data_IF_643404325436
#
_entry.id   IF_643404325436
#
_cell.length_a   1.000
_cell.length_b   1.000
_cell.length_c   1.000
_cell.angle_alpha   90.00
_cell.angle_beta   90.00
_cell.angle_gamma   90.00
#
_symmetry.space_group_name_H-M   'P 1'
#
loop_
_entity.id
_entity.type
_entity.pdbx_description
1 polymer ?
#
# COMPACT_ATOMS: atom_id res chain seq x y z
N UNK A 1 17.26 -43.05 29.90
CA UNK A 1 15.72 -43.46 28.53
C UNK A 1 15.57 -41.91 28.42
N UNK A 2 15.69 -41.18 27.25
CA UNK A 2 15.45 -40.16 26.12
C UNK A 2 14.42 -40.84 25.95
N UNK A 3 13.49 -39.19 25.91
CA UNK A 3 12.34 -38.71 26.17
C UNK A 3 12.48 -38.35 24.63
N UNK A 4 12.03 -38.96 23.37
CA UNK A 4 11.83 -38.48 21.81
C UNK A 4 10.98 -37.41 21.69
N UNK A 5 11.54 -36.30 20.97
CA UNK A 5 10.96 -35.36 20.96
C UNK A 5 9.83 -35.66 19.96
N UNK A 6 8.35 -35.72 19.89
CA UNK A 6 7.68 -35.79 19.17
C UNK A 6 7.91 -34.65 18.03
N UNK A 7 8.30 -35.07 16.86
CA UNK A 7 8.07 -34.10 15.83
C UNK A 7 6.45 -33.59 15.47
N UNK A 8 5.86 -32.66 15.83
CA UNK A 8 5.03 -32.53 15.55
C UNK A 8 4.31 -32.39 14.28
N UNK A 9 4.32 -32.61 13.15
CA UNK A 9 4.09 -32.61 11.40
C UNK A 9 2.65 -31.68 11.68
N UNK A 10 3.16 -30.28 11.88
CA UNK A 10 2.55 -29.28 11.12
C UNK A 10 1.87 -29.43 10.06
N UNK A 11 0.73 -29.61 9.91
CA UNK A 11 -0.17 -30.35 8.44
C UNK A 11 0.04 -29.10 7.99
N UNK A 12 0.87 -29.06 6.30
CA UNK A 12 0.86 -27.70 6.05
C UNK A 12 0.11 -27.35 5.33
N UNK A 13 -1.39 -27.73 5.42
CA UNK A 13 -2.56 -27.33 4.60
C UNK A 13 -3.30 -26.64 5.39
N UNK A 14 -3.34 -26.51 6.73
CA UNK A 14 -4.58 -25.63 7.26
C UNK A 14 -3.54 -24.73 7.79
N UNK A 15 -2.42 -24.33 7.14
CA UNK A 15 -1.97 -22.83 7.61
C UNK A 15 -2.15 -21.92 6.68
N UNK A 16 -2.89 -20.75 7.56
CA UNK A 16 -3.72 -19.40 6.96
C UNK A 16 -2.88 -18.68 6.60
N UNK A 17 -1.36 -18.68 6.34
CA UNK A 17 -0.92 -18.09 5.12
C UNK A 17 -0.50 -18.51 3.58
N UNK A 18 -0.81 -20.17 3.86
CA UNK A 18 -0.55 -20.64 2.61
C UNK A 18 -2.24 -20.55 2.06
N UNK A 19 -3.31 -20.74 2.92
CA UNK A 19 -4.59 -20.22 2.46
C UNK A 19 -4.77 -19.17 1.54
N UNK A 20 -4.04 -17.54 2.45
CA UNK A 20 -4.06 -16.67 1.62
C UNK A 20 -3.22 -17.08 0.51
N UNK A 21 -2.39 -17.37 0.25
CA UNK A 21 -1.15 -16.77 -0.75
C UNK A 21 -1.89 -17.95 -2.17
N UNK A 22 -2.71 -19.18 -1.74
CA UNK A 22 -3.80 -19.92 -2.78
C UNK A 22 -4.38 -19.05 -3.65
N UNK A 23 -5.11 -17.96 -2.93
CA UNK A 23 -6.02 -16.70 -3.75
C UNK A 23 -5.29 -15.78 -4.68
N UNK A 24 -3.71 -15.98 -4.70
CA UNK A 24 -3.12 -15.07 -5.73
C UNK A 24 -1.80 -16.41 -6.70
N UNK A 25 -2.55 -17.81 -6.56
CA UNK A 25 -1.70 -18.42 -7.44
C UNK A 25 -2.64 -18.45 -8.74
N UNK A 26 -2.14 -18.84 -9.38
CA UNK A 26 -2.35 -19.31 -11.29
C UNK A 26 -1.54 -19.61 -12.23
N UNK A 27 -1.27 -20.01 -13.27
CA UNK A 27 -0.90 -20.55 -14.31
C UNK A 27 0.72 -19.51 -14.43
N UNK A 28 1.78 -19.69 -14.02
CA UNK A 28 2.70 -19.27 -14.60
C UNK A 28 3.26 -18.10 -13.38
N UNK A 29 2.50 -18.23 -12.28
CA UNK A 29 2.46 -17.20 -11.33
C UNK A 29 3.67 -17.34 -10.37
N UNK A 30 4.43 -16.41 -10.07
CA UNK A 30 5.24 -16.47 -8.63
C UNK A 30 4.48 -15.72 -7.43
N UNK A 31 4.26 -16.12 -6.20
CA UNK A 31 3.61 -16.31 -4.58
C UNK A 31 4.30 -16.01 -4.05
N UNK A 32 5.51 -15.03 -3.06
CA UNK A 32 5.81 -14.95 -2.20
C UNK A 32 5.32 -14.39 -0.75
N UNK A 33 5.12 -15.42 0.36
CA UNK A 33 4.55 -15.29 1.21
C UNK A 33 5.69 -14.73 2.37
N UNK A 34 5.80 -13.70 3.33
CA UNK A 34 6.25 -13.73 4.11
C UNK A 34 5.73 -13.50 5.48
N UNK A 35 6.23 -14.09 7.03
CA UNK A 35 5.29 -13.69 8.35
C UNK A 35 6.75 -13.21 8.67
N UNK A 36 6.49 -12.44 9.51
CA UNK A 36 7.26 -11.66 10.72
C UNK A 36 6.50 -11.93 12.00
N UNK A 37 7.44 -12.35 13.10
CA UNK A 37 7.53 -12.28 14.47
C UNK A 37 8.51 -11.95 15.77
N UNK A 38 8.68 -11.51 16.06
CA UNK A 38 9.59 -10.85 17.30
C UNK A 38 10.71 -10.60 16.30
N UNK A 39 11.10 -9.66 15.33
CA UNK A 39 12.19 -9.70 14.80
C UNK A 39 12.70 -10.54 14.03
N UNK A 40 11.98 -12.08 14.00
CA UNK A 40 12.70 -12.92 12.72
C UNK A 40 11.49 -12.97 11.26
N UNK A 41 12.10 -12.47 10.72
CA UNK A 41 11.43 -13.20 9.26
C UNK A 41 11.27 -14.44 8.71
N UNK A 42 10.65 -15.11 7.89
CA UNK A 42 10.44 -16.35 7.51
C UNK A 42 9.47 -15.96 5.98
N UNK A 43 9.67 -16.61 5.01
CA UNK A 43 9.58 -16.65 3.91
C UNK A 43 9.10 -17.65 3.35
N UNK A 44 8.29 -17.70 2.12
CA UNK A 44 7.28 -19.12 1.62
C UNK A 44 7.46 -18.41 0.28
N UNK A 45 7.04 -19.63 -0.49
CA UNK A 45 6.77 -19.76 -2.17
C UNK A 45 6.17 -20.41 -2.50
N UNK A 46 5.09 -20.31 -3.36
CA UNK A 46 4.13 -21.14 -3.96
C UNK A 46 4.27 -20.96 -5.48
N UNK A 47 3.81 -21.79 -6.63
CA UNK A 47 3.65 -21.44 -7.75
C UNK A 47 4.98 -21.39 -8.66
N UNK A 48 5.19 -20.83 -9.74
CA UNK A 48 6.42 -20.82 -10.73
C UNK A 48 7.43 -20.28 -10.45
N UNK A 49 8.56 -20.77 -10.09
CA UNK A 49 9.55 -20.00 -9.85
C UNK A 49 10.82 -19.99 -11.04
N UNK A 50 10.67 -18.85 -11.60
CA UNK A 50 11.24 -17.99 -13.34
C UNK A 50 12.99 -18.37 -12.77
N UNK A 51 13.19 -18.09 -11.85
CA UNK A 51 15.02 -17.78 -11.49
C UNK A 51 15.49 -18.48 -10.50
N UNK A 52 16.91 -18.34 -10.00
CA UNK A 52 17.85 -18.69 -8.83
C UNK A 52 17.84 -17.65 -8.06
N UNK A 53 16.84 -16.28 -8.23
CA UNK A 53 17.05 -15.57 -7.37
C UNK A 53 16.50 -15.80 -5.88
N UNK A 54 17.04 -15.56 -4.64
CA UNK A 54 16.11 -16.01 -3.46
C UNK A 54 14.82 -15.35 -3.21
N UNK A 55 14.14 -16.64 -3.06
CA UNK A 55 12.72 -15.70 -2.86
C UNK A 55 12.37 -14.31 -2.44
N UNK A 56 13.02 -14.03 -1.07
CA UNK A 56 12.81 -13.10 -0.41
C UNK A 56 13.52 -11.70 -1.27
N UNK A 57 14.06 -11.71 -2.27
CA UNK A 57 14.80 -10.52 -2.99
C UNK A 57 13.74 -10.44 -4.77
N UNK A 58 13.14 -11.58 -4.52
CA UNK A 58 12.41 -11.19 -6.24
C UNK A 58 11.62 -9.88 -5.88
N UNK A 59 11.60 -8.89 -6.75
CA UNK A 59 11.25 -7.56 -6.21
C UNK A 59 9.54 -7.36 -7.32
N UNK A 60 8.71 -7.19 -7.05
CA UNK A 60 7.17 -6.74 -7.24
C UNK A 60 6.59 -5.72 -7.31
N UNK A 61 5.87 -5.65 -8.31
CA UNK A 61 5.08 -3.73 -7.93
C UNK A 61 4.26 -4.45 -6.97
N UNK A 62 4.16 -3.52 -6.15
CA UNK A 62 3.15 -3.41 -4.56
C UNK A 62 2.01 -2.52 -4.85
N UNK A 63 1.59 -1.57 -6.21
CA UNK A 63 0.85 -0.90 -6.97
C UNK A 63 0.30 -0.10 -5.03
N UNK A 64 -1.11 -0.43 -4.92
CA UNK A 64 -1.69 0.51 -3.44
C UNK A 64 -0.70 0.89 -1.90
N UNK A 65 -0.19 -0.01 -1.85
CA UNK A 65 0.46 0.01 -1.09
C UNK A 65 1.90 0.88 -0.76
N UNK A 66 2.11 1.52 -2.25
CA UNK A 66 2.79 2.93 -2.06
C UNK A 66 2.17 4.18 -1.26
N UNK A 67 0.98 4.07 -1.21
CA UNK A 67 0.42 5.18 -0.79
C UNK A 67 0.23 4.91 0.82
N UNK A 68 0.92 4.16 1.96
CA UNK A 68 1.68 4.06 3.04
C UNK A 68 2.61 4.75 3.28
N UNK A 69 3.49 4.61 2.13
CA UNK A 69 5.01 5.33 1.88
C UNK A 69 4.80 6.95 1.79
N UNK A 70 3.88 6.88 1.20
CA UNK A 70 3.23 8.86 0.85
C UNK A 70 2.61 9.09 1.61
N UNK A 71 2.15 8.53 2.68
CA UNK A 71 1.62 8.99 3.75
C UNK A 71 2.17 9.22 5.00
N UNK A 72 2.92 8.23 5.04
CA UNK A 72 4.57 8.66 6.27
C UNK A 72 5.60 9.61 5.63
N UNK A 73 5.37 9.53 4.38
CA UNK A 73 6.27 11.41 3.83
C UNK A 73 5.47 12.65 4.54
N UNK A 74 3.81 12.91 4.37
CA UNK A 74 3.17 13.38 4.56
C UNK A 74 3.15 13.65 6.45
N UNK A 75 3.18 12.42 6.80
CA UNK A 75 3.29 12.90 8.38
C UNK A 75 4.75 13.33 8.82
N UNK A 76 6.01 12.71 8.04
CA UNK A 76 7.79 13.21 8.10
C UNK A 76 7.17 15.15 7.85
N UNK A 77 6.66 15.53 6.83
CA UNK A 77 6.59 16.89 6.90
C UNK A 77 5.63 17.50 7.81
N UNK A 78 4.78 16.79 8.35
CA UNK A 78 3.46 17.50 9.23
C UNK A 78 4.51 17.36 11.19
N UNK A 79 5.70 15.96 11.14
CA UNK A 79 5.87 15.80 12.67
C UNK A 79 7.35 17.43 12.20
N UNK A 80 7.96 17.62 11.18
CA UNK A 80 8.97 18.83 10.86
C UNK A 80 8.40 20.15 11.09
N UNK A 81 7.13 20.22 10.99
CA UNK A 81 6.10 21.43 11.08
C UNK A 81 6.15 21.97 9.15
N UNK A 82 6.72 21.63 8.28
CA UNK A 82 6.54 22.13 6.81
C UNK A 82 5.54 21.99 6.53
N UNK A 83 4.49 21.16 6.78
CA UNK A 83 2.97 20.97 6.37
C UNK A 83 1.95 21.20 7.32
N UNK A 84 1.20 21.64 7.71
CA UNK A 84 -0.40 21.50 8.56
C UNK A 84 -1.45 20.19 7.28
N UNK A 85 -1.83 19.53 7.92
CA UNK A 85 -2.72 18.23 7.13
C UNK A 85 -4.10 19.31 7.26
N UNK A 86 -4.69 20.17 7.70
CA UNK A 86 -6.01 20.56 7.96
C UNK A 86 -5.84 21.95 6.36
N UNK A 87 -4.45 22.68 6.53
CA UNK A 87 -4.68 24.22 5.36
C UNK A 87 -5.43 23.51 4.24
N UNK A 88 -5.90 24.66 3.61
CA UNK A 88 -6.58 24.23 2.17
C UNK A 88 -5.31 24.17 1.17
N UNK A 89 -5.22 22.95 0.45
CA UNK A 89 -4.06 23.13 -0.80
C UNK A 89 -3.47 24.23 -2.03
N UNK A 90 -5.08 25.45 -1.67
CA UNK A 90 -5.05 26.50 -2.47
C UNK A 90 -4.02 27.80 -1.56
N UNK A 91 -3.84 27.70 -0.73
CA UNK A 91 -2.84 28.23 0.02
C UNK A 91 -1.58 27.77 0.67
N UNK A 92 -1.17 26.87 0.21
CA UNK A 92 0.14 26.23 -0.05
C UNK A 92 0.90 26.55 -0.94
N UNK A 93 0.42 26.97 -2.32
CA UNK A 93 1.24 27.49 -3.35
C UNK A 93 -0.02 28.04 -4.59
N UNK A 94 0.91 29.03 -5.12
CA UNK A 94 -0.08 29.68 -6.48
C UNK A 94 -0.70 29.38 -7.44
N UNK A 95 0.44 27.80 -7.67
CA UNK A 95 0.17 27.01 -8.34
C UNK A 95 -0.96 25.68 -8.15
N UNK A 96 -1.80 26.40 -6.77
CA UNK A 96 -2.17 25.41 -6.36
C UNK A 96 -3.79 26.36 -5.76
N UNK A 97 -4.13 27.50 -6.01
CA UNK A 97 -4.67 28.43 -6.07
C UNK A 97 -6.25 28.08 -6.54
N UNK A 98 -6.39 27.52 -8.08
CA UNK A 98 -7.50 26.86 -8.33
C UNK A 98 -8.09 25.57 -7.58
N UNK A 99 -7.46 24.86 -6.37
CA UNK A 99 -7.98 23.66 -5.78
C UNK A 99 -8.92 24.27 -4.70
N UNK A 100 -10.30 23.44 -4.91
CA UNK A 100 -11.07 24.02 -3.70
C UNK A 100 -10.65 23.81 -2.63
N UNK A 101 -10.88 25.12 -1.54
CA UNK A 101 -10.48 25.34 -0.34
C UNK A 101 -11.04 24.32 0.81
N UNK A 102 -11.58 23.19 0.71
CA UNK A 102 -12.19 22.33 1.48
C UNK A 102 -11.29 21.18 1.14
N UNK A 103 -10.25 21.06 0.01
CA UNK A 103 -9.43 20.12 -0.07
C UNK A 103 -7.99 20.12 0.65
N UNK A 104 -7.60 19.58 1.79
CA UNK A 104 -6.30 19.66 2.78
C UNK A 104 -5.46 18.28 2.64
N UNK A 105 -4.41 17.93 3.16
CA UNK A 105 -3.45 16.72 2.96
C UNK A 105 -4.35 15.97 3.67
N UNK A 106 -4.71 16.35 4.46
CA UNK A 106 -5.64 15.24 5.70
C UNK A 106 -6.84 14.57 4.68
N UNK A 107 -7.71 15.58 4.11
CA UNK A 107 -8.87 14.75 3.57
C UNK A 107 -8.11 13.90 2.20
N UNK A 108 -7.18 14.55 1.85
CA UNK A 108 -6.46 13.45 0.65
C UNK A 108 -6.40 12.29 1.16
N UNK A 109 -5.48 12.37 2.46
CA UNK A 109 -5.04 10.80 2.78
C UNK A 109 -5.86 9.53 3.50
N UNK A 110 -7.23 10.45 3.85
CA UNK A 110 -8.06 9.68 4.38
C UNK A 110 -9.54 9.59 3.61
N UNK A 111 -9.14 10.13 2.04
CA UNK A 111 -10.05 9.62 1.39
C UNK A 111 -11.47 10.35 1.55
N UNK A 112 -11.05 11.43 2.06
CA UNK A 112 -12.57 12.12 2.14
C UNK A 112 -12.63 13.49 1.61
N UNK A 113 -11.88 13.52 0.34
CA UNK A 113 -11.65 14.94 -0.29
C UNK A 113 -12.97 15.22 -1.27
N UNK A 114 -13.48 14.12 -1.93
CA UNK A 114 -14.71 13.96 -2.86
C UNK A 114 -14.02 14.00 -3.81
N UNK A 115 -12.67 13.80 -4.24
CA UNK A 115 -12.09 13.68 -5.42
C UNK A 115 -12.46 11.93 -6.17
N UNK A 116 -12.88 11.88 -7.53
CA UNK A 116 -13.38 10.58 -8.01
C UNK A 116 -12.17 9.56 -7.92
N UNK A 117 -11.89 8.38 -8.17
CA UNK A 117 -10.70 7.70 -8.40
C UNK A 117 -9.51 7.32 -9.03
N UNK A 118 -10.17 7.99 -10.57
CA UNK A 118 -9.39 8.53 -11.60
C UNK A 118 -9.74 9.87 -12.33
N UNK A 119 -9.22 10.34 -12.89
CA UNK A 119 -9.48 11.34 -13.77
C UNK A 119 -10.16 11.34 -14.77
N UNK A 120 -10.35 10.33 -15.49
CA UNK A 120 -11.42 9.90 -16.29
C UNK A 120 -12.49 8.87 -15.44
N UNK A 121 -13.66 8.48 -16.75
CA UNK A 121 -14.65 7.61 -15.71
C UNK A 121 -14.51 6.34 -16.29
N UNK A 122 -14.14 5.25 -15.39
CA UNK A 122 -13.90 3.79 -15.53
C UNK A 122 -14.19 3.47 -16.39
N UNK A 123 -15.50 3.54 -16.94
CA UNK A 123 -15.78 2.86 -18.52
C UNK A 123 -14.53 3.46 -19.55
N UNK A 124 -14.40 4.78 -19.61
CA UNK A 124 -13.24 4.65 -20.54
C UNK A 124 -12.28 4.28 -20.17
N UNK A 125 -11.58 3.78 -18.93
CA UNK A 125 -10.12 3.66 -18.53
C UNK A 125 -10.13 1.92 -19.11
N UNK A 126 -11.25 1.23 -19.04
CA UNK A 126 -11.97 -0.18 -19.38
C UNK A 126 -11.23 -0.32 -20.74
N UNK A 127 -11.37 0.89 -21.81
CA UNK A 127 -11.87 0.73 -23.13
C UNK A 127 -10.12 1.42 -23.80
N UNK A 128 -9.70 2.60 -22.59
CA UNK A 128 -8.41 2.79 -22.89
C UNK A 128 -7.15 1.97 -22.95
N UNK A 129 -6.47 0.90 -24.07
CA UNK A 129 -5.34 -0.13 -23.65
C UNK A 129 -4.12 0.68 -23.76
N UNK A 130 -4.15 1.55 -22.32
CA UNK A 130 -2.61 1.69 -22.21
C UNK A 130 -1.89 0.87 -21.57
N UNK A 131 -0.98 0.09 -22.61
CA UNK A 131 0.08 -0.55 -22.21
C UNK A 131 0.74 -0.91 -20.79
N UNK A 132 1.42 0.46 -20.28
CA UNK A 132 2.00 1.36 -19.13
C UNK A 132 0.89 1.32 -18.14
N UNK A 133 -0.35 1.20 -18.23
CA UNK A 133 -1.21 1.52 -17.24
C UNK A 133 -1.83 2.98 -17.35
N UNK A 134 -2.99 3.42 -16.73
CA UNK A 134 -4.08 4.64 -16.98
C UNK A 134 -3.00 5.68 -16.16
N UNK A 135 -1.90 5.81 -15.51
CA UNK A 135 -1.46 6.60 -15.41
C UNK A 135 -0.24 7.54 -15.89
N UNK A 136 0.45 6.40 -16.83
CA UNK A 136 1.56 6.75 -17.42
C UNK A 136 1.81 7.73 -18.56
N UNK A 137 0.52 8.75 -19.27
CA UNK A 137 0.49 9.22 -20.00
C UNK A 137 0.23 10.74 -18.70
N UNK A 138 -0.43 10.62 -17.62
CA UNK A 138 -0.71 12.09 -16.94
C UNK A 138 0.26 12.70 -16.19
N UNK A 139 0.20 14.02 -16.82
CA UNK A 139 1.13 14.77 -16.41
C UNK A 139 0.74 15.68 -15.51
N UNK A 140 1.98 16.58 -14.44
CA UNK A 140 1.68 17.79 -13.30
C UNK A 140 0.69 18.88 -14.19
N UNK A 141 0.93 19.08 -15.68
CA UNK A 141 0.02 20.13 -16.21
C UNK A 141 -1.16 19.14 -16.59
N UNK A 142 -1.28 18.12 -16.67
CA UNK A 142 -2.89 18.00 -16.91
C UNK A 142 -3.49 17.63 -15.68
N UNK A 143 -3.15 16.95 -14.22
CA UNK A 143 -3.37 17.07 -13.53
C UNK A 143 -3.94 18.34 -12.81
N UNK A 144 -3.26 19.87 -12.71
CA UNK A 144 -3.62 20.77 -12.23
C UNK A 144 -4.60 21.51 -13.27
N UNK A 145 -4.87 21.17 -14.86
CA UNK A 145 -5.51 21.61 -15.66
C UNK A 145 -7.35 21.25 -15.49
N UNK A 146 -7.02 19.70 -14.89
CA UNK A 146 -8.16 18.54 -14.66
C UNK A 146 -8.93 19.06 -13.45
N UNK A 147 -8.34 19.51 -12.36
CA UNK A 147 -8.04 20.42 -11.25
C UNK A 147 -9.01 21.52 -11.13
N UNK A 148 -8.50 22.20 -12.15
CA UNK A 148 -9.18 23.57 -12.56
C UNK A 148 -10.57 23.50 -13.00
N UNK A 149 -10.41 22.33 -13.71
CA UNK A 149 -11.83 21.96 -14.39
C UNK A 149 -12.88 21.31 -13.71
N UNK A 150 -12.62 20.77 -12.43
CA UNK A 150 -13.18 20.07 -11.40
C UNK A 150 -14.20 20.89 -11.08
N UNK A 151 -15.78 20.62 -11.11
CA UNK A 151 -16.67 21.50 -10.69
C UNK A 151 -17.08 20.23 -8.94
N UNK A 152 -16.31 19.98 -8.26
CA UNK A 152 -16.72 18.76 -7.20
C UNK A 152 -17.71 19.76 -6.28
N UNK A 153 -18.10 19.27 -5.15
CA UNK A 153 -18.92 20.16 -3.65
C UNK A 153 -17.88 19.39 -2.72
N UNK A 154 -18.00 20.20 -2.10
CA UNK A 154 -17.68 20.54 -0.49
C UNK A 154 -18.71 19.44 0.19
N UNK A 155 -18.24 18.54 0.77
CA UNK A 155 -18.83 17.10 1.42
C UNK A 155 -19.00 17.46 2.78
N UNK A 156 -18.74 19.12 3.23
CA UNK A 156 -19.16 19.93 4.44
C UNK A 156 -19.25 18.56 5.98
N UNK A 157 -20.48 18.49 6.67
CA UNK A 157 -20.14 17.72 7.53
C UNK A 157 -20.88 16.29 6.92
N UNK A 158 -20.75 15.79 6.46
CA UNK A 158 -21.09 14.75 5.74
C UNK A 158 -19.97 13.91 4.97
N UNK A 159 -18.92 14.14 5.39
CA UNK A 159 -17.55 13.39 4.85
C UNK A 159 -17.77 11.57 4.58
N UNK A 160 -17.69 11.70 3.61
CA UNK A 160 -17.98 10.08 2.92
C UNK A 160 -16.36 9.89 2.34
N UNK A 161 -16.02 8.44 2.87
CA UNK A 161 -14.55 7.58 2.56
C UNK A 161 -15.47 7.29 0.66
N UNK A 162 -14.22 8.18 -0.16
CA UNK A 162 -14.55 7.60 -1.62
C UNK A 162 -12.92 7.31 -2.23
N UNK A 163 -12.57 6.19 -2.06
CA UNK A 163 -11.03 5.58 -2.47
C UNK A 163 -10.82 6.74 -3.37
N UNK A 164 -9.64 7.21 -3.59
CA UNK A 164 -8.96 7.69 -4.23
C UNK A 164 -7.76 7.93 -4.95
N UNK A 165 -7.12 7.40 -5.82
CA UNK A 165 -5.48 7.28 -7.05
C UNK A 165 -5.35 8.73 -7.19
N UNK A 166 -6.27 9.75 -7.71
CA UNK A 166 -6.40 10.75 -7.62
C UNK A 166 -5.86 11.66 -6.59
N UNK A 167 -6.61 11.39 -5.32
CA UNK A 167 -6.29 12.45 -4.25
C UNK A 167 -5.03 12.10 -3.89
N UNK A 168 -4.33 10.74 -4.00
CA UNK A 168 -2.71 10.17 -3.21
C UNK A 168 -1.96 11.07 -4.27
N UNK A 169 -2.17 10.84 -5.58
CA UNK A 169 -1.40 11.69 -6.91
C UNK A 169 -1.27 12.98 -6.36
N UNK A 170 -2.76 13.55 -6.35
CA UNK A 170 -2.21 15.14 -5.65
C UNK A 170 -1.48 14.95 -4.40
N UNK A 171 -2.22 14.36 -3.64
CA UNK A 171 -1.09 14.64 -2.22
C UNK A 171 0.61 14.54 -2.76
N UNK A 172 1.12 13.48 -3.54
CA UNK A 172 2.71 13.44 -3.77
C UNK A 172 2.95 14.83 -4.55
N UNK A 173 2.04 15.41 -5.62
CA UNK A 173 2.52 16.28 -6.27
C UNK A 173 2.35 18.03 -5.32
N UNK A 174 1.78 17.69 -4.42
CA UNK A 174 1.25 19.13 -3.14
C UNK A 174 2.94 18.60 -2.69
N UNK A 175 3.42 17.99 -1.84
CA UNK A 175 4.43 17.68 -1.66
C UNK A 175 5.83 18.04 -2.25
N UNK A 176 5.96 17.32 -3.48
CA UNK A 176 6.78 17.64 -4.37
C UNK A 176 7.20 19.51 -4.47
N UNK A 177 5.53 19.92 -4.70
CA UNK A 177 5.91 21.52 -5.31
C UNK A 177 6.03 22.26 -4.01
N UNK A 178 5.62 21.60 -2.42
CA UNK A 178 5.93 22.76 -1.27
C UNK A 178 7.43 22.73 -0.98
N UNK A 179 8.05 21.41 -1.36
CA UNK A 179 9.71 20.88 -1.09
C UNK A 179 10.36 21.20 -2.21
N UNK A 180 9.71 22.24 -3.21
CA UNK A 180 10.91 22.25 -4.80
C UNK A 180 11.67 20.93 -5.09
N UNK A 181 11.15 19.71 -4.72
CA UNK A 181 11.49 18.62 -4.82
C UNK A 181 10.95 17.56 -5.77
N UNK A 182 10.94 16.81 -6.62
CA UNK A 182 10.49 15.76 -7.10
C UNK A 182 9.60 14.60 -5.87
N UNK A 183 8.90 14.29 -5.97
CA UNK A 183 7.85 13.09 -5.23
C UNK A 183 9.02 11.98 -4.80
N UNK A 184 9.64 11.45 -6.04
CA UNK A 184 10.38 9.89 -5.87
C UNK A 184 11.54 10.47 -4.96
N UNK A 185 12.45 11.49 -5.15
CA UNK A 185 13.40 12.00 -4.69
C UNK A 185 13.30 12.70 -2.74
N UNK A 186 12.16 13.04 -2.88
CA UNK A 186 11.74 13.27 -1.42
C UNK A 186 11.53 11.97 -0.43
N UNK A 187 10.50 11.16 -1.12
CA UNK A 187 10.43 9.69 -0.98
C UNK A 187 11.25 8.96 -0.49
N UNK A 188 12.59 8.76 -1.18
CA UNK A 188 13.61 7.78 -1.26
C UNK A 188 14.29 8.47 -0.12
N UNK A 189 14.93 9.86 0.21
CA UNK A 189 15.46 10.50 0.96
C UNK A 189 14.59 10.67 2.41
N UNK A 190 13.77 10.72 2.44
CA UNK A 190 12.89 11.10 3.65
C UNK A 190 11.95 9.89 4.18
N UNK A 191 12.14 8.63 3.73
CA UNK A 191 11.49 7.58 4.04
C UNK A 191 12.20 6.31 3.87
N UNK A 192 12.58 5.91 2.59
CA UNK A 192 13.02 5.02 2.03
C UNK A 192 14.14 4.60 2.57
N UNK A 193 15.37 5.27 2.40
CA UNK A 193 16.73 4.93 2.84
C UNK A 193 16.71 5.46 4.30
N UNK A 194 16.42 6.24 5.19
CA UNK A 194 16.50 6.10 6.53
C UNK A 194 15.74 4.93 6.95
N UNK A 195 14.84 4.46 6.49
CA UNK A 195 14.22 2.91 6.84
C UNK A 195 15.05 1.91 6.19
N UNK A 196 16.13 2.16 5.77
CA UNK A 196 17.43 0.53 4.93
C UNK A 196 16.75 0.09 3.80
N UNK A 197 15.39 0.51 3.18
CA UNK A 197 14.57 -0.10 2.01
C UNK A 197 15.25 -0.48 1.07
N UNK A 198 16.28 -1.39 0.96
CA UNK A 198 17.49 -1.03 -0.65
C UNK A 198 16.93 -1.52 -1.99
N UNK A 199 15.50 -2.45 -1.79
CA UNK A 199 15.02 -2.78 -2.91
C UNK A 199 13.52 -2.43 -3.31
N UNK A 200 12.98 -1.21 -2.68
CA UNK A 200 12.02 -0.65 -2.65
C UNK A 200 12.24 0.91 -3.19
N UNK A 201 11.49 0.95 -4.72
CA UNK A 201 12.17 2.01 -5.42
C UNK A 201 10.88 2.30 -6.48
N UNK A 202 10.57 3.22 -7.01
CA UNK A 202 9.84 3.00 -8.45
C UNK A 202 10.59 2.80 -9.56
N UNK A 203 11.53 3.38 -10.12
CA UNK A 203 12.96 3.23 -10.81
C UNK A 203 13.72 1.67 -10.22
N UNK A 204 13.96 1.06 -11.21
CA UNK A 204 15.19 0.06 -10.84
C UNK A 204 16.25 0.59 -11.34
N UNK A 205 17.17 0.22 -10.24
CA UNK A 205 19.05 -0.41 -11.18
C UNK A 205 18.70 -1.49 -11.99
N UNK A 206 20.43 -1.78 -12.63
CA UNK A 206 20.55 -2.88 -13.52
C UNK A 206 20.29 -4.12 -12.50
N UNK A 207 21.05 -4.16 -11.34
CA UNK A 207 20.40 -5.53 -10.74
C UNK A 207 18.97 -5.82 -9.85
N UNK A 208 18.68 -4.60 -9.75
CA UNK A 208 17.04 -4.91 -9.47
C UNK A 208 16.13 -5.18 -10.33
N UNK A 209 16.15 -5.12 -11.79
CA UNK A 209 15.93 -4.98 -12.90
C UNK A 209 16.27 -6.81 -13.01
N UNK A 210 17.37 -7.06 -13.11
CA UNK A 210 17.75 -8.61 -12.82
C UNK A 210 16.36 -9.56 -11.64
N UNK A 211 16.09 -9.04 -10.94
CA UNK A 211 15.49 -10.05 -9.93
C UNK A 211 14.05 -9.18 -9.82
N UNK A 212 13.67 -8.05 -10.71
CA UNK A 212 12.21 -7.87 -11.14
C UNK A 212 11.09 -9.26 -11.90
N UNK A 213 9.99 -9.67 -11.12
CA UNK A 213 9.11 -10.22 -11.64
C UNK A 213 8.24 -9.79 -12.64
N UNK A 214 8.28 -10.02 -13.98
CA UNK A 214 7.35 -10.21 -14.86
C UNK A 214 5.76 -9.74 -14.41
N UNK A 215 5.43 -9.20 -14.86
CA UNK A 215 3.68 -9.15 -14.50
C UNK A 215 2.94 -9.49 -15.35
N UNK A 216 2.07 -10.35 -14.77
CA UNK A 216 1.36 -11.23 -15.78
C UNK A 216 -0.30 -11.32 -15.68
N UNK A 217 -1.06 -10.90 -16.49
CA UNK A 217 -2.83 -11.26 -15.62
C UNK A 217 -2.63 -12.05 -15.43
N UNK A 218 -3.71 -12.62 -14.90
CA UNK A 218 -4.68 -13.91 -14.57
C UNK A 218 -4.91 -15.33 -14.97
N UNK A 219 -4.22 -14.69 -16.51
CA UNK A 219 -4.31 -15.90 -17.37
C UNK A 219 -2.84 -16.48 -17.44
N UNK A 220 -1.48 -15.52 -16.79
CA UNK A 220 -0.11 -16.11 -17.05
C UNK A 220 0.35 -14.99 -18.53
N UNK A 221 -0.22 -14.26 -19.17
CA UNK A 221 0.16 -13.67 -20.25
C UNK A 221 1.32 -12.43 -19.60
N UNK A 222 2.22 -11.71 -20.00
CA UNK A 222 3.27 -11.13 -19.48
C UNK A 222 2.38 -10.35 -19.71
N UNK A 223 2.24 -8.82 -18.92
CA UNK A 223 1.91 -7.13 -18.94
C UNK A 223 2.63 -6.66 -19.14
N UNK A 224 2.41 -5.37 -19.47
CA UNK A 224 3.76 -4.25 -19.41
C UNK A 224 3.74 -3.88 -17.76
N UNK A 225 5.17 -3.55 -17.16
CA UNK A 225 4.92 -3.02 -16.08
C UNK A 225 4.20 -1.36 -15.62
N UNK A 226 3.10 -1.16 -14.87
CA UNK A 226 3.12 0.23 -14.91
C UNK A 226 4.02 1.58 -14.63
N UNK A 227 4.20 2.22 -15.21
CA UNK A 227 4.67 3.51 -15.31
C UNK A 227 3.20 4.83 -14.95
N UNK A 228 3.91 5.71 -13.52
CA UNK A 228 3.45 6.88 -13.41
C UNK A 228 4.25 8.52 -14.04
N UNK A 229 3.55 9.19 -13.89
CA UNK A 229 4.03 10.38 -14.16
C UNK A 229 3.46 11.18 -12.71
N UNK A 230 2.58 12.44 -12.59
CA UNK A 230 1.86 13.09 -11.78
C UNK A 230 1.41 11.84 -10.51
N UNK A 231 0.90 10.90 -10.87
CA UNK A 231 0.13 10.31 -9.81
C UNK A 231 1.43 9.16 -9.23
N UNK A 232 2.28 9.07 -9.17
CA UNK A 232 3.61 8.27 -8.62
C UNK A 232 2.94 8.08 -7.04
N UNK A 233 2.49 9.58 -6.24
CA UNK A 233 1.90 8.57 -4.63
C UNK A 233 0.68 7.74 -4.38
N UNK A 234 0.16 7.20 -5.89
CA UNK A 234 -0.86 6.17 -5.82
C UNK A 234 -0.53 5.23 -5.73
N UNK A 235 1.33 4.81 -6.87
CA UNK A 235 1.26 3.16 -7.27
C UNK A 235 2.53 3.06 -7.61
N UNK A 236 3.30 4.17 -7.68
CA UNK A 236 4.73 3.70 -8.18
C UNK A 236 5.57 2.17 -7.92
N UNK A 237 5.79 2.23 -6.51
CA UNK A 237 6.69 1.36 -5.99
C UNK A 237 6.67 0.04 -5.97
N UNK A 238 8.16 -0.47 -6.21
CA UNK A 238 8.40 -2.25 -6.36
C UNK A 238 9.56 -2.20 -4.56
N UNK A 239 8.98 -3.38 -4.29
CA UNK A 239 9.44 -3.81 -3.08
C UNK A 239 9.95 -5.64 -3.28
N UNK A 240 10.34 -5.62 -2.45
CA UNK A 240 10.55 -7.44 -1.78
C UNK A 240 9.98 -7.90 -0.78
N UNK A 241 9.97 -9.08 -0.14
CA UNK A 241 8.84 -9.38 0.89
C UNK A 241 10.47 -9.72 1.73
N UNK A 242 11.77 -8.97 1.60
CA UNK A 242 12.53 -8.59 2.62
C UNK A 242 12.73 -7.44 3.17
N UNK A 243 12.71 -6.72 2.08
CA UNK A 243 11.95 -5.02 2.52
C UNK A 243 10.74 -4.64 2.96
N UNK A 244 9.47 -5.77 2.78
CA UNK A 244 8.29 -5.70 3.67
C UNK A 244 8.82 -5.86 4.77
N UNK A 245 9.55 -6.84 5.23
CA UNK A 245 9.66 -7.69 6.27
C UNK A 245 10.17 -6.72 7.61
N UNK A 246 11.34 -6.09 6.65
CA UNK A 246 12.12 -5.22 7.85
C UNK A 246 10.89 -3.77 8.07
N UNK A 247 10.63 -3.19 6.61
CA UNK A 247 9.19 -1.81 7.33
C UNK A 247 8.69 -2.52 8.07
N UNK A 248 7.83 -3.33 8.21
CA UNK A 248 6.61 -4.37 8.80
C UNK A 248 7.49 -3.79 10.43
N UNK A 249 8.87 -4.75 10.67
CA UNK A 249 9.66 -4.38 12.02
C UNK A 249 9.53 -3.00 12.12
N UNK A 250 10.11 -1.90 11.41
CA UNK A 250 10.07 -0.60 11.86
C UNK A 250 8.65 0.13 12.25
N UNK A 251 7.70 -0.36 11.61
CA UNK A 251 6.40 -0.01 11.92
C UNK A 251 6.25 -0.48 13.16
N UNK A 252 6.08 -1.89 14.24
CA UNK A 252 6.69 -2.61 15.42
C UNK A 252 7.15 -1.30 16.56
N UNK A 253 8.48 -1.26 16.07
CA UNK A 253 9.18 -0.26 16.90
C UNK A 253 8.59 0.82 17.02
N UNK A 254 8.01 1.92 16.10
CA UNK A 254 7.81 3.15 16.09
C UNK A 254 6.70 3.39 16.95
N UNK A 255 5.58 2.04 16.84
CA UNK A 255 4.35 2.14 17.64
C UNK A 255 4.55 1.73 19.06
N UNK A 256 5.76 1.28 19.31
CA UNK A 256 6.32 0.90 20.86
C UNK A 256 7.10 2.14 21.45
N UNK A 257 8.04 2.48 20.79
CA UNK A 257 9.22 3.94 21.25
C UNK A 257 9.36 5.40 19.99
N UNK A 258 8.79 5.84 20.07
CA UNK A 258 8.72 6.44 18.80
C UNK A 258 10.00 7.75 18.88
N UNK A 259 11.46 7.64 18.82
CA UNK A 259 12.75 7.97 19.30
C UNK A 259 12.47 9.16 18.08
N UNK A 260 12.56 9.37 16.54
CA UNK A 260 12.82 9.92 15.60
C UNK A 260 11.66 10.39 15.16
N UNK A 261 12.12 11.50 14.03
CA UNK A 261 10.76 12.41 13.65
C UNK A 261 10.35 11.10 12.71
N UNK A 262 11.27 10.45 12.41
CA UNK A 262 10.08 9.33 11.09
C UNK A 262 9.55 8.67 12.19
N UNK A 263 9.84 8.06 13.14
CA UNK A 263 9.16 7.15 14.06
C UNK A 263 8.11 7.55 14.38
N UNK A 264 7.96 8.89 14.84
CA UNK A 264 6.62 10.01 15.51
C UNK A 264 5.83 9.52 13.82
N UNK A 265 6.46 10.38 12.76
CA UNK A 265 5.74 10.14 11.32
C UNK A 265 4.58 8.28 10.83
N UNK A 266 5.54 7.67 11.37
CA UNK A 266 5.09 5.99 11.46
C UNK A 266 3.82 5.89 12.20
N UNK A 267 4.21 6.25 13.19
CA UNK A 267 3.54 6.04 14.62
C UNK A 267 2.03 6.91 14.21
N UNK A 268 2.05 7.99 13.87
CA UNK A 268 1.25 8.84 13.20
C UNK A 268 0.21 8.42 12.27
N UNK A 269 0.99 8.25 11.28
CA UNK A 269 0.66 7.02 10.06
C UNK A 269 -0.80 5.96 10.42
N UNK A 270 -0.32 4.93 11.52
CA UNK A 270 -1.09 3.85 11.79
C UNK A 270 -2.84 4.51 12.95
N UNK A 271 -2.54 6.31 13.21
CA UNK A 271 -3.66 6.95 13.93
C UNK A 271 -5.16 6.71 12.89
N UNK A 272 -5.72 6.24 13.32
CA UNK A 272 -7.47 6.73 12.95
C UNK A 272 -7.22 8.49 12.45
N UNK A 273 -7.95 8.74 10.88
CA UNK A 273 -8.00 9.74 10.93
C UNK A 273 -9.97 10.01 10.58
N UNK A 274 -10.67 8.25 10.12
CA UNK A 274 -11.86 8.35 9.47
C UNK A 274 -12.56 7.23 9.85
N UNK A 275 -13.86 6.98 10.48
CA UNK A 275 -14.52 6.10 11.04
C UNK A 275 -15.36 5.59 9.42
N UNK A 276 -14.85 4.04 9.28
CA UNK A 276 -15.47 3.38 8.02
C UNK A 276 -16.82 2.53 8.54
N UNK A 277 -17.19 2.92 9.69
CA UNK A 277 -18.53 1.99 10.41
C UNK A 277 -17.81 0.59 10.72
N UNK A 278 -19.26 -0.51 11.01
CA UNK A 278 -18.81 -1.74 11.04
C UNK A 278 -18.28 -2.45 9.87
N UNK A 279 -16.90 -2.94 9.58
CA UNK A 279 -16.17 -4.11 8.43
C UNK A 279 -16.93 -5.05 8.85
N UNK A 280 -18.04 -5.61 8.45
CA UNK A 280 -18.88 -6.90 8.77
C UNK A 280 -19.85 -6.99 10.46
N UNK A 281 -20.05 -8.27 10.66
CA UNK A 281 -20.52 -8.38 12.05
C UNK A 281 -20.48 -7.92 13.37
N UNK A 282 -18.97 -7.38 13.42
CA UNK A 282 -18.62 -7.39 14.56
C UNK A 282 -17.40 -6.10 15.30
N UNK A 283 -16.58 -5.69 13.88
CA UNK A 283 -14.99 -5.34 13.94
C UNK A 283 -15.15 -3.76 13.34
N UNK A 284 -14.71 -2.62 14.00
CA UNK A 284 -14.99 -1.20 13.27
C UNK A 284 -13.56 -1.26 12.50
N UNK A 285 -13.80 -0.27 11.15
CA UNK A 285 -12.94 -0.43 10.20
C UNK A 285 -12.43 1.12 10.68
N UNK A 286 -11.31 1.91 10.36
CA UNK A 286 -11.12 2.92 10.62
C UNK A 286 -10.18 3.25 9.54
N UNK A 287 -10.06 4.36 8.36
CA UNK A 287 -8.79 5.07 7.81
C UNK A 287 -8.04 5.65 8.36
N UNK A 288 -6.66 5.30 8.20
CA UNK A 288 -5.45 5.92 8.85
C UNK A 288 -5.02 6.55 7.52
N UNK A 289 -3.54 7.21 7.70
CA UNK A 289 -3.01 7.81 6.85
C UNK A 289 -2.49 6.55 5.64
N UNK A 290 -3.12 6.56 5.11
CA UNK A 290 -3.03 5.25 4.11
C UNK A 290 -3.56 3.77 4.25
N UNK A 291 -3.09 3.85 5.44
CA UNK A 291 -3.69 2.35 6.41
C UNK A 291 -5.11 2.28 6.50
N UNK A 292 -5.90 1.01 6.07
CA UNK A 292 -7.07 0.40 6.74
C UNK A 292 -6.73 -0.41 8.39
N UNK A 293 -7.34 0.28 8.93
CA UNK A 293 -7.26 0.32 10.66
C UNK A 293 -8.44 -0.81 11.19
N UNK A 294 -8.35 -2.50 11.20
CA UNK A 294 -9.68 -2.93 11.90
C UNK A 294 -9.18 -2.97 13.17
N UNK A 295 -9.83 -2.62 14.20
CA UNK A 295 -10.07 -2.41 15.81
C UNK A 295 -10.65 -3.91 15.77
N UNK A 296 -10.84 -4.75 17.04
CA UNK A 296 -11.56 -5.63 17.53
C UNK A 296 -12.20 -5.58 18.40
N UNK A 297 -13.57 -5.55 18.06
CA UNK A 297 -14.68 -5.38 18.93
C UNK A 297 -15.14 -5.98 20.17
N UNK A 298 -13.58 -6.56 20.61
CA UNK A 298 -13.31 -7.05 21.90
C UNK A 298 -11.97 -6.72 22.16
N UNK A 299 -11.49 -6.56 23.51
CA UNK A 299 -10.58 -6.12 23.82
C UNK A 299 -9.26 -7.17 23.47
N UNK A 300 -8.78 -6.85 22.28
CA UNK A 300 -7.84 -7.41 21.51
C UNK A 300 -7.30 -7.17 20.17
N UNK A 301 -5.97 -6.98 19.96
CA UNK A 301 -4.88 -6.15 18.99
C UNK A 301 -5.57 -5.59 17.79
N UNK A 302 -5.16 -4.81 17.68
CA UNK A 302 -5.84 -3.97 16.02
C UNK A 302 -4.56 -4.81 14.87
N UNK A 303 -5.34 -4.74 14.13
CA UNK A 303 -4.54 -4.86 12.46
C UNK A 303 -4.73 -3.76 11.48
N UNK A 304 -3.46 -3.27 11.33
CA UNK A 304 -3.39 -2.60 10.26
C UNK A 304 -3.21 -3.41 8.43
N UNK A 305 -3.68 -3.03 7.60
CA UNK A 305 -3.51 -3.91 6.16
C UNK A 305 -3.30 -2.55 5.25
N UNK A 306 -2.89 -2.68 4.34
CA UNK A 306 -2.56 -2.29 2.80
C UNK A 306 -2.51 -3.29 1.93
N UNK A 307 -3.05 -3.01 1.03
CA UNK A 307 -3.13 -3.52 -0.51
C UNK A 307 -2.99 -3.12 -1.44
N UNK A 308 -2.70 -3.58 -2.73
CA UNK A 308 -2.27 -3.20 -4.00
C UNK A 308 -2.06 -3.92 -5.09
N UNK A 309 -2.32 -3.57 -6.46
CA UNK A 309 -2.38 -4.07 -7.64
C UNK A 309 -2.19 -3.07 -8.31
N UNK A 310 -1.38 -3.57 -9.73
CA UNK A 310 -1.56 -3.29 -10.88
C UNK A 310 -1.92 -3.94 -11.85
N UNK A 311 -1.94 -4.13 -12.88
CA UNK A 311 -2.24 -5.01 -14.27
C UNK A 311 -2.32 -6.28 -13.93
N UNK A 312 -1.10 -6.43 -13.24
CA UNK A 312 0.08 -7.87 -13.69
C UNK A 312 0.47 -8.21 -12.56
N UNK A 313 0.47 -7.48 -11.03
CA UNK A 313 0.73 -7.69 -9.59
C UNK A 313 -0.09 -7.21 -8.69
N UNK A 314 -0.07 -7.97 -7.82
CA UNK A 314 -1.17 -8.12 -6.00
C UNK A 314 0.09 -8.21 -5.19
N UNK A 315 -0.10 -6.81 -4.36
CA UNK A 315 0.53 -7.06 -2.76
C UNK A 315 -0.42 -7.17 -1.91
N UNK A 316 -0.50 -7.81 -0.82
CA UNK A 316 -0.94 -7.36 0.51
C UNK A 316 -0.47 -7.40 1.53
N UNK A 317 -0.05 -6.52 2.50
CA UNK A 317 0.84 -6.04 4.12
C UNK A 317 -0.11 -6.00 5.24
N UNK A 318 -0.31 -7.06 6.03
CA UNK A 318 -0.55 -6.51 7.43
C UNK A 318 -0.07 -6.67 8.31
N UNK A 319 0.23 -5.55 9.56
CA UNK A 319 0.98 -5.78 10.41
C UNK A 319 0.08 -5.31 11.98
N UNK A 320 0.51 -6.35 12.46
CA UNK A 320 -0.26 -6.52 14.13
C UNK A 320 0.98 -5.99 15.00
N UNK A 321 1.00 -4.52 15.53
CA UNK A 321 2.19 -4.21 15.66
C UNK A 321 2.05 -4.54 17.93
N UNK A 322 1.18 -4.92 18.31
CA UNK A 322 0.91 -5.29 19.67
C UNK A 322 1.27 -6.47 19.58
N UNK A 323 1.40 -7.08 19.27
CA UNK A 323 1.96 -8.58 18.96
C UNK A 323 3.36 -8.97 18.29
N UNK A 324 3.79 -7.87 17.91
CA UNK A 324 4.94 -7.65 16.76
C UNK A 324 5.21 -8.90 15.85
N UNK A 325 4.03 -8.55 15.30
CA UNK A 325 3.83 -10.10 14.22
C UNK A 325 3.29 -9.17 13.18
N UNK A 326 3.83 -9.48 11.53
CA UNK A 326 3.02 -9.19 10.52
C UNK A 326 3.72 -10.06 9.33
N UNK A 327 2.32 -10.20 8.14
CA UNK A 327 2.37 -11.03 7.40
C UNK A 327 2.22 -9.77 5.95
N UNK A 328 2.89 -11.08 4.85
CA UNK A 328 2.81 -9.89 3.37
C UNK A 328 2.87 -11.14 2.42
N UNK A 329 2.02 -10.93 1.08
CA UNK A 329 2.08 -11.60 0.29
C UNK A 329 2.35 -10.75 -1.01
N UNK A 330 3.15 -11.35 -1.75
CA UNK A 330 3.65 -10.57 -3.29
C UNK A 330 3.46 -11.21 -4.13
N UNK A 331 2.65 -11.24 -5.42
CA UNK A 331 2.58 -11.68 -6.33
C UNK A 331 2.40 -11.11 -7.87
N UNK A 332 3.58 -11.94 -8.52
CA UNK A 332 2.93 -11.30 -10.65
C UNK A 332 1.65 -11.27 -11.00
N UNK A 333 0.99 -11.65 -10.57
CA UNK A 333 -0.60 -11.98 -10.77
C UNK A 333 -1.09 -10.75 -10.74
N UNK A 334 -2.11 -10.25 -11.75
CA UNK A 334 -2.85 -9.58 -11.60
C UNK A 334 -4.53 -9.33 -11.05
N UNK A 335 -4.44 -10.01 -10.17
CA UNK A 335 -6.01 -10.72 -9.32
C UNK A 335 -7.04 -9.49 -9.26
N UNK A 336 -6.06 -8.23 -8.52
CA UNK A 336 -6.98 -7.12 -8.11
C UNK A 336 -6.98 -6.72 -9.62
N UNK A 337 -6.70 -6.57 -10.92
CA UNK A 337 -7.36 -5.93 -11.93
C UNK A 337 -8.73 -6.82 -12.58
N UNK A 338 -8.92 -7.62 -11.84
CA UNK A 338 -10.21 -8.80 -12.88
C UNK A 338 -11.10 -8.57 -11.50
N UNK A 339 -12.15 -8.06 -11.91
CA UNK A 339 -13.41 -7.88 -11.51
C UNK A 339 -14.06 -8.94 -10.40
N UNK A 340 -13.87 -10.24 -11.53
CA UNK A 340 -14.54 -11.22 -10.55
C UNK A 340 -13.68 -12.07 -9.33
N UNK A 341 -11.71 -12.14 -9.84
CA UNK A 341 -10.96 -12.12 -8.72
C UNK A 341 -10.87 -10.95 -7.71
N UNK A 342 -11.36 -9.99 -7.59
CA UNK A 342 -11.85 -8.86 -6.89
C UNK A 342 -12.73 -9.36 -6.26
N UNK A 343 -13.78 -10.23 -6.89
CA UNK A 343 -14.60 -10.24 -5.85
C UNK A 343 -14.62 -11.54 -4.73
N UNK A 344 -13.81 -12.56 -5.37
CA UNK A 344 -13.34 -13.76 -4.61
C UNK A 344 -12.64 -13.57 -3.67
N UNK A 345 -11.56 -12.18 -4.12
CA UNK A 345 -10.94 -12.39 -2.52
C UNK A 345 -11.73 -11.22 -1.56
N UNK A 346 -12.58 -10.34 -2.20
CA UNK A 346 -12.92 -9.53 -0.94
C UNK A 346 -14.25 -10.83 -0.14
N UNK A 347 -14.59 -11.98 -0.60
CA UNK A 347 -14.73 -12.94 -0.06
C UNK A 347 -14.49 -14.29 0.83
N UNK A 348 -13.11 -13.89 0.79
CA UNK A 348 -12.62 -14.92 1.43
C UNK A 348 -11.97 -14.21 2.73
N UNK A 349 -12.66 -13.03 2.96
CA UNK A 349 -12.10 -12.59 3.96
C UNK A 349 -10.66 -12.76 4.55
N UNK A 350 -10.17 -12.29 3.70
CA UNK A 350 -7.97 -12.40 3.91
C UNK A 350 -7.96 -11.67 5.10
N UNK A 351 -8.53 -10.86 5.63
CA UNK A 351 -8.38 -9.88 7.24
C UNK A 351 -8.87 -10.57 8.14
N UNK A 352 -9.65 -11.78 8.31
CA UNK A 352 -9.90 -12.50 9.18
C UNK A 352 -8.63 -13.52 8.92
N UNK A 353 -8.45 -14.27 8.21
CA UNK A 353 -7.26 -15.46 8.09
C UNK A 353 -6.06 -14.14 8.68
N UNK A 354 -5.56 -12.71 8.02
CA UNK A 354 -4.40 -12.92 8.56
C UNK A 354 -4.69 -12.17 9.74
N UNK A 355 -5.66 -12.15 10.76
CA UNK A 355 -6.15 -11.97 11.88
C UNK A 355 -5.94 -13.19 12.64
N UNK A 356 -6.28 -14.12 12.41
CA UNK A 356 -6.09 -15.60 12.64
C UNK A 356 -4.46 -15.73 13.04
N UNK A 357 -3.55 -15.42 11.69
CA UNK A 357 -2.27 -15.76 11.34
C UNK A 357 -1.73 -14.35 12.49
N UNK A 358 -1.92 -13.46 12.94
CA UNK A 358 -1.13 -12.57 13.37
C UNK A 358 -0.91 -12.62 14.98
N UNK A 359 -2.75 -12.58 15.45
CA UNK A 359 -3.00 -12.93 17.29
C UNK A 359 -3.31 -14.91 17.32
N UNK A 360 -2.48 -15.55 16.79
CA UNK A 360 -2.44 -16.69 16.89
C UNK A 360 -0.50 -16.83 18.08
N UNK A 361 -1.46 -16.84 19.40
CA UNK A 361 -0.08 -16.84 20.29
C UNK A 361 0.32 -18.25 21.09
#
# INVERSE_FOLDING_TARGET
MSRMNKNVKIDLQDDPLRRMMRLYEGPRHSVVGMTFSNGHPRYFHTGHRPSDVAIENQIFEIGSVTKVFTAILLCVLIEEGEVDPHAPLSEMSDILSDVPVWITPERLVSHTSGLPNLYIPIWKALFQQQPEGPYASFSRTDLLTWLAQWHGTDPKANLRHRYSNLGFGLLGEVMAIQQSKPFEALLANKVIEPLGLKDTSGDLDSDQQARFMQPRSTRGKGVNPWTFEALAGAGFLRSTARDLALFASRIVEASREPLTVLDRAIKRSTSPVFGLGRGGRSNPLAQCYGWLRRENGKPGPSILLANGGTAGSTCALYVCPANSSAAAILSNNGVAANLWTSIRLSWSDPMRQAHELLTAS
#
